data_IF_384383454420
#
_entry.id   IF_384383454420
#
_cell.length_a   1.000
_cell.length_b   1.000
_cell.length_c   1.000
_cell.angle_alpha   90.00
_cell.angle_beta   90.00
_cell.angle_gamma   90.00
#
_symmetry.space_group_name_H-M   'P 1'
#
loop_
_entity.id
_entity.type
_entity.pdbx_description
1 polymer ?
#
# COMPACT_ATOMS: atom_id res chain seq x y z
N UNK A 1 -22.62 -3.39 -3.72
CA UNK A 1 -23.93 -2.64 -2.84
C UNK A 1 -24.13 -1.43 -3.52
N UNK A 2 -24.91 -0.68 -4.08
CA UNK A 2 -24.83 1.42 -4.32
C UNK A 2 -24.61 1.91 -3.56
N UNK A 3 -25.16 1.67 -2.12
CA UNK A 3 -24.72 2.62 -1.09
C UNK A 3 -23.26 1.85 -0.42
N UNK A 4 -23.03 1.21 -0.80
CA UNK A 4 -20.97 0.94 -0.58
C UNK A 4 -20.22 1.55 -1.51
N UNK A 5 -20.60 1.73 -2.67
CA UNK A 5 -20.02 2.20 -3.81
C UNK A 5 -20.02 3.94 -3.40
N UNK A 6 -21.09 4.36 -2.97
CA UNK A 6 -21.42 5.92 -2.76
C UNK A 6 -20.24 6.35 -1.49
N UNK A 7 -20.25 5.46 -0.92
CA UNK A 7 -19.60 5.81 0.49
C UNK A 7 -18.07 5.63 0.23
N UNK A 8 -17.80 4.89 -0.80
CA UNK A 8 -16.86 4.25 -0.65
C UNK A 8 -15.79 5.29 -2.40
N UNK A 9 -16.82 6.36 -3.02
CA UNK A 9 -16.04 7.18 -3.68
C UNK A 9 -16.18 6.33 -5.32
N UNK A 10 -15.18 6.69 -6.50
CA UNK A 10 -15.34 6.37 -7.71
C UNK A 10 -13.91 5.37 -7.23
N UNK A 11 -13.91 4.08 -8.05
CA UNK A 11 -13.24 3.51 -8.14
C UNK A 11 -12.05 3.78 -9.58
N UNK A 12 -11.17 4.10 -8.89
CA UNK A 12 -9.91 4.82 -10.19
C UNK A 12 -9.07 3.88 -10.49
N UNK A 13 -8.42 2.66 -9.63
CA UNK A 13 -7.58 1.57 -10.53
C UNK A 13 -7.85 0.25 -9.02
N UNK A 14 -7.14 -0.64 -9.70
CA UNK A 14 -6.83 -1.84 -8.89
C UNK A 14 -5.35 -2.28 -9.39
N UNK A 15 -4.81 -2.28 -8.12
CA UNK A 15 -3.37 -3.20 -8.17
C UNK A 15 -3.23 -4.54 -8.20
N UNK A 16 -2.37 -5.26 -8.82
CA UNK A 16 -1.69 -6.71 -7.94
C UNK A 16 -0.41 -6.19 -7.79
N UNK A 17 0.33 -5.78 -6.50
CA UNK A 17 1.43 -6.03 -6.37
C UNK A 17 2.22 -6.74 -5.94
N UNK A 18 3.72 -7.48 -6.30
CA UNK A 18 4.59 -7.87 -5.22
C UNK A 18 5.54 -7.39 -4.41
N UNK A 19 5.72 -7.90 -3.20
CA UNK A 19 6.77 -7.61 -2.37
C UNK A 19 7.79 -8.20 -3.18
N UNK A 20 8.82 -7.31 -3.67
CA UNK A 20 9.99 -7.80 -4.15
C UNK A 20 11.18 -7.68 -3.37
N UNK A 21 11.48 -6.35 -2.63
CA UNK A 21 12.40 -7.08 -1.16
C UNK A 21 12.35 -6.49 -0.24
N UNK A 22 12.62 -7.13 1.32
CA UNK A 22 12.23 -6.67 2.30
C UNK A 22 13.54 -5.90 3.03
N UNK A 23 13.71 -4.59 3.50
CA UNK A 23 15.30 -4.22 4.13
C UNK A 23 14.46 -3.81 5.53
N UNK A 24 15.47 -4.87 6.06
CA UNK A 24 15.19 -4.76 8.24
C UNK A 24 16.14 -3.78 8.71
N UNK A 25 16.58 -3.77 9.79
CA UNK A 25 16.86 -2.75 10.40
C UNK A 25 17.38 -3.61 12.12
N UNK A 26 17.52 -5.07 12.14
CA UNK A 26 18.00 -5.42 12.91
C UNK A 26 16.49 -6.72 13.29
N UNK A 27 15.43 -6.29 13.02
CA UNK A 27 14.36 -7.44 13.52
C UNK A 27 14.14 -8.00 11.93
N UNK A 28 13.91 -8.90 11.61
CA UNK A 28 13.46 -9.16 10.16
C UNK A 28 11.80 -9.52 10.39
N UNK A 29 10.79 -9.44 9.65
CA UNK A 29 9.84 -9.76 9.26
C UNK A 29 9.11 -11.28 9.57
N UNK A 30 10.04 -12.14 9.06
CA UNK A 30 10.13 -13.30 9.63
C UNK A 30 9.94 -13.68 11.00
N UNK A 31 10.81 -13.26 11.52
CA UNK A 31 11.15 -13.24 13.17
C UNK A 31 9.90 -12.85 13.95
N UNK A 32 9.40 -11.94 13.71
CA UNK A 32 8.37 -10.99 13.66
C UNK A 32 7.24 -12.19 13.77
N UNK A 33 6.89 -12.21 12.42
CA UNK A 33 5.36 -12.97 11.93
C UNK A 33 5.62 -14.39 12.62
N UNK A 34 6.69 -14.78 12.63
CA UNK A 34 6.93 -16.59 13.51
C UNK A 34 7.02 -16.52 15.12
N UNK A 35 6.88 -15.18 15.72
CA UNK A 35 6.95 -15.31 17.13
C UNK A 35 8.67 -15.49 17.61
N UNK A 36 9.38 -15.36 16.82
CA UNK A 36 10.86 -15.81 17.35
C UNK A 36 11.30 -14.76 17.96
N UNK A 37 11.01 -13.20 17.71
CA UNK A 37 11.59 -12.09 18.11
C UNK A 37 10.62 -11.15 18.41
N UNK A 38 10.06 -10.52 19.38
CA UNK A 38 8.87 -9.62 20.04
C UNK A 38 9.30 -8.17 19.12
N UNK A 39 8.11 -7.55 18.97
CA UNK A 39 8.70 -5.70 18.34
C UNK A 39 9.27 -5.60 19.74
N UNK A 40 10.52 -4.62 19.21
CA UNK A 40 11.17 -4.13 20.09
C UNK A 40 10.97 -2.56 20.90
N UNK A 41 10.44 -2.26 21.79
CA UNK A 41 9.88 -1.16 22.51
C UNK A 41 9.83 -0.05 21.97
N UNK A 42 11.07 0.48 20.92
CA UNK A 42 11.33 1.43 20.12
C UNK A 42 10.39 1.49 18.83
N UNK A 43 9.99 0.13 18.41
CA UNK A 43 9.13 -0.53 17.46
C UNK A 43 10.39 -0.59 16.28
N UNK A 44 9.51 -1.59 15.13
CA UNK A 44 11.01 -2.15 14.49
C UNK A 44 10.44 -1.71 12.64
N UNK A 45 11.45 -1.12 12.05
CA UNK A 45 10.97 -0.52 10.90
C UNK A 45 11.24 -1.90 9.50
N UNK A 46 10.76 -1.63 8.96
CA UNK A 46 10.63 -2.51 7.73
C UNK A 46 10.43 -1.71 6.41
N UNK A 47 11.55 -1.62 5.68
CA UNK A 47 11.04 -0.92 4.03
C UNK A 47 10.99 -2.41 3.40
N UNK A 48 9.74 -2.12 2.50
CA UNK A 48 9.32 -2.65 1.75
C UNK A 48 9.08 -2.42 0.59
N UNK A 49 9.95 -3.48 -0.39
CA UNK A 49 9.86 -2.93 -2.03
C UNK A 49 8.80 -3.58 -2.78
N UNK A 50 8.42 -2.39 -3.61
CA UNK A 50 7.01 -3.35 -3.79
C UNK A 50 6.48 -3.02 -5.34
N UNK A 51 6.10 -3.79 -6.38
CA UNK A 51 6.46 -3.84 -7.75
C UNK A 51 5.04 -4.33 -8.41
N UNK A 52 4.59 -3.17 -9.02
CA UNK A 52 3.16 -4.50 -9.98
C UNK A 52 2.77 -3.47 -11.00
N UNK A 53 1.36 -3.94 -11.30
CA UNK A 53 0.26 -3.13 -12.13
C UNK A 53 -0.71 -2.82 -11.95
N UNK A 54 -1.02 -1.54 -11.84
CA UNK A 54 -2.33 -1.47 -11.79
C UNK A 54 -3.54 -0.97 -13.02
N UNK A 55 -4.44 -1.74 -12.71
CA UNK A 55 -5.63 -1.20 -13.98
C UNK A 55 -6.80 -0.35 -13.41
N UNK A 56 -7.32 0.50 -14.34
CA UNK A 56 -8.85 1.02 -14.13
C UNK A 56 -8.79 2.24 -15.05
N UNK A 57 -9.21 3.41 -14.73
CA UNK A 57 -8.95 5.15 -14.93
C UNK A 57 -7.61 5.80 -15.01
N UNK A 58 -7.27 4.64 -14.02
CA UNK A 58 -5.53 5.10 -14.10
C UNK A 58 -4.79 3.84 -13.90
N UNK A 59 -3.95 3.38 -15.01
CA UNK A 59 -3.57 1.79 -15.60
C UNK A 59 -1.97 2.47 -16.11
N UNK A 60 -1.51 1.67 -15.21
CA UNK A 60 0.46 1.69 -15.51
C UNK A 60 1.02 0.64 -14.24
N UNK A 61 2.26 1.22 -13.87
CA UNK A 61 2.57 -0.07 -12.94
C UNK A 61 2.96 1.43 -11.84
N UNK A 62 2.91 0.13 -10.98
CA UNK A 62 3.25 1.34 -9.61
C UNK A 62 4.51 0.34 -8.56
N UNK A 63 5.54 1.09 -8.46
CA UNK A 63 6.85 0.64 -7.41
C UNK A 63 7.18 1.78 -6.91
N UNK A 64 8.09 1.34 -5.81
CA UNK A 64 8.34 1.73 -4.83
C UNK A 64 8.64 1.03 -3.53
N UNK A 65 8.40 2.22 -2.36
CA UNK A 65 8.51 1.76 -1.04
C UNK A 65 7.87 2.31 -0.27
N UNK A 66 6.96 1.03 0.83
CA UNK A 66 6.44 1.04 2.31
C UNK A 66 7.67 1.24 3.40
N UNK A 67 7.90 2.34 3.71
CA UNK A 67 8.59 2.26 5.02
C UNK A 67 7.74 2.30 6.01
N UNK A 68 7.60 1.29 6.49
CA UNK A 68 6.28 -0.11 7.11
C UNK A 68 7.25 0.54 8.99
N UNK A 69 6.45 0.53 9.44
CA UNK A 69 6.68 0.43 11.11
C UNK A 69 5.50 -0.52 11.96
N UNK A 70 6.13 -1.04 12.49
CA UNK A 70 5.87 -2.14 13.42
C UNK A 70 5.67 -1.66 14.80
N UNK A 71 4.91 -0.95 15.76
CA UNK A 71 4.96 -0.62 17.11
C UNK A 71 4.66 -1.93 18.24
N UNK A 72 5.28 -1.66 18.80
CA UNK A 72 5.68 -2.76 20.19
C UNK A 72 4.17 -3.27 20.61
N UNK A 73 3.24 -2.19 20.45
CA UNK A 73 1.49 -2.43 20.55
C UNK A 73 0.84 -3.59 19.77
N UNK A 74 1.75 -3.68 18.84
CA UNK A 74 1.03 -4.41 17.40
C UNK A 74 0.61 -3.39 16.41
N UNK A 75 0.68 -2.46 16.48
CA UNK A 75 -0.04 -1.63 15.76
C UNK A 75 1.61 -1.43 14.44
N UNK A 76 0.23 -1.52 13.13
CA UNK A 76 1.49 -1.36 11.78
C UNK A 76 1.13 0.10 11.35
N UNK A 77 1.66 0.89 11.32
CA UNK A 77 2.07 2.12 10.34
C UNK A 77 2.52 2.01 9.17
N UNK A 78 2.03 2.46 8.12
CA UNK A 78 2.44 2.44 6.61
C UNK A 78 2.57 3.86 6.26
N UNK A 79 3.55 3.56 4.94
CA UNK A 79 4.55 5.03 4.76
C UNK A 79 4.58 4.67 3.91
N UNK A 80 3.74 5.45 2.80
CA UNK A 80 3.80 5.01 1.14
C UNK A 80 4.81 5.88 0.36
N UNK A 81 5.44 5.42 0.23
CA UNK A 81 6.72 6.38 -1.18
C UNK A 81 6.63 5.63 -2.70
N UNK A 82 5.61 5.99 -3.65
CA UNK A 82 5.35 5.24 -4.38
C UNK A 82 5.48 6.15 -5.92
N UNK A 83 6.06 5.48 -7.32
CA UNK A 83 6.02 5.76 -8.22
C UNK A 83 4.87 5.43 -9.61
N UNK A 84 3.90 5.83 -10.16
CA UNK A 84 2.95 5.47 -10.76
C UNK A 84 3.63 5.95 -12.38
N UNK A 85 3.82 5.06 -13.03
CA UNK A 85 4.67 5.23 -14.60
C UNK A 85 3.31 4.53 -15.60
N UNK A 86 2.41 5.48 -15.67
CA UNK A 86 0.85 5.25 -17.02
C UNK A 86 1.44 4.67 -18.23
N UNK A 87 0.71 3.81 -18.82
CA UNK A 87 0.63 2.99 -19.73
C UNK A 87 0.97 4.16 -20.92
N UNK A 88 0.59 5.10 -21.00
CA UNK A 88 0.85 6.28 -21.83
C UNK A 88 1.67 7.14 -21.87
N UNK A 89 2.78 6.91 -21.01
CA UNK A 89 4.16 7.39 -21.05
C UNK A 89 4.20 8.71 -19.67
N UNK A 90 2.96 8.54 -18.68
CA UNK A 90 3.39 9.94 -17.76
C UNK A 90 3.57 9.41 -16.20
N UNK A 91 4.38 10.38 -15.82
CA UNK A 91 5.03 9.46 -13.91
C UNK A 91 3.55 10.59 -12.96
N UNK A 92 3.50 9.82 -12.24
CA UNK A 92 2.35 10.34 -10.76
C UNK A 92 2.88 10.18 -9.44
N UNK A 93 3.37 10.85 -8.75
CA UNK A 93 3.99 10.54 -7.69
C UNK A 93 2.54 10.16 -6.48
N UNK A 94 2.98 8.95 -5.82
CA UNK A 94 1.98 8.04 -4.86
C UNK A 94 3.31 8.38 -3.72
N UNK A 95 2.16 9.26 -3.06
CA UNK A 95 2.10 8.93 -1.05
C UNK A 95 1.36 8.70 -0.71
N UNK A 96 1.33 8.13 0.90
CA UNK A 96 0.13 7.73 1.36
C UNK A 96 0.61 7.20 3.06
N UNK A 97 -0.07 7.24 3.81
CA UNK A 97 -0.12 6.86 5.08
C UNK A 97 -1.19 5.72 5.56
N UNK A 98 -1.22 4.87 6.53
CA UNK A 98 -2.55 3.96 6.67
C UNK A 98 -1.68 3.01 7.77
N UNK A 99 -3.17 2.09 7.59
CA UNK A 99 -2.57 0.73 8.78
C UNK A 99 -2.43 -0.72 7.78
N UNK A 100 -2.00 -1.90 8.48
CA UNK A 100 -2.06 -2.88 7.96
C UNK A 100 -2.90 -3.57 9.62
N UNK A 101 -3.69 -4.47 9.40
CA UNK A 101 -3.93 -5.38 10.44
C UNK A 101 -4.07 -6.62 10.27
N UNK A 102 -2.74 -7.62 10.63
CA UNK A 102 -3.16 -8.71 10.63
C UNK A 102 -4.34 -9.74 10.82
N UNK A 103 -4.68 -11.02 10.20
CA UNK A 103 -5.60 -11.57 9.94
C UNK A 103 -5.22 -12.63 11.66
N UNK A 104 -5.86 -13.15 12.39
CA UNK A 104 -5.51 -14.32 13.13
C UNK A 104 -5.17 -15.89 12.81
N UNK A 105 -4.38 -16.74 12.56
CA UNK A 105 -4.55 -17.39 12.02
C UNK A 105 -4.35 -17.45 10.59
N UNK A 106 -4.11 -16.78 10.10
CA UNK A 106 -3.95 -16.52 8.37
C UNK A 106 -2.65 -15.23 8.06
N UNK A 107 -1.89 -16.46 7.04
CA UNK A 107 -0.96 -15.43 7.08
C UNK A 107 -1.30 -14.05 5.85
N UNK A 108 -2.15 -13.64 6.21
CA UNK A 108 -2.73 -12.48 5.27
C UNK A 108 -3.33 -10.86 6.17
N UNK A 109 -3.06 -10.19 5.81
CA UNK A 109 -2.94 -8.65 6.37
C UNK A 109 -4.14 -7.92 5.74
N UNK A 110 -5.01 -7.22 6.20
CA UNK A 110 -5.99 -6.18 5.65
C UNK A 110 -5.29 -4.91 5.42
N UNK A 111 -5.17 -4.02 4.40
CA UNK A 111 -4.33 -2.52 4.22
C UNK A 111 -5.44 -1.62 4.30
N UNK A 112 -5.14 -0.67 4.64
CA UNK A 112 -6.16 0.79 4.49
C UNK A 112 -5.30 1.84 4.56
N UNK A 113 -5.67 2.33 3.54
CA UNK A 113 -4.44 3.74 3.54
C UNK A 113 -5.34 4.96 2.88
N UNK A 114 -4.57 5.86 3.16
CA UNK A 114 -4.79 7.22 2.30
C UNK A 114 -3.87 7.32 1.20
N UNK A 115 -4.46 7.69 0.17
CA UNK A 115 -3.38 8.06 -0.83
C UNK A 115 -3.52 9.55 -1.16
N UNK A 116 -2.12 10.03 -1.93
CA UNK A 116 -2.15 11.15 -2.24
C UNK A 116 -1.47 11.20 -3.24
N UNK A 117 -1.69 11.35 -4.42
CA UNK A 117 -1.55 11.47 -6.06
C UNK A 117 -1.43 12.72 -6.52
N UNK A 118 0.15 12.81 -7.15
CA UNK A 118 0.27 14.61 -7.31
C UNK A 118 1.28 14.32 -8.84
N UNK A 119 0.66 15.32 -9.61
CA UNK A 119 1.17 15.11 -11.03
C UNK A 119 0.81 16.43 -11.87
N UNK A 120 2.22 16.85 -12.21
CA UNK A 120 1.94 18.18 -13.41
C UNK A 120 1.87 18.06 -14.71
N UNK A 121 1.29 16.52 -15.27
CA UNK A 121 1.06 15.73 -16.37
C UNK A 121 -0.70 16.60 -16.69
N UNK A 122 -0.92 17.21 -17.40
CA UNK A 122 -2.57 17.84 -17.72
C UNK A 122 -3.27 16.81 -18.28
N UNK A 123 -2.91 15.65 -18.62
CA UNK A 123 -3.81 14.06 -18.99
C UNK A 123 -4.35 13.62 -17.24
N UNK A 124 -3.87 13.91 -16.33
CA UNK A 124 -3.49 13.48 -15.43
C UNK A 124 -4.40 14.35 -14.59
N UNK A 125 -4.49 15.71 -14.71
CA UNK A 125 -4.56 16.80 -13.51
C UNK A 125 -5.58 16.29 -12.76
N UNK A 126 -6.92 15.43 -13.21
CA UNK A 126 -7.93 14.90 -12.14
C UNK A 126 -7.36 14.48 -10.98
N UNK A 127 -6.05 13.87 -10.78
CA UNK A 127 -6.04 12.88 -9.89
C UNK A 127 -5.61 13.77 -8.31
N UNK A 128 -5.18 15.33 -8.73
CA UNK A 128 -4.29 16.61 -7.90
C UNK A 128 -5.65 16.62 -7.15
N UNK A 129 -5.11 17.18 -5.82
CA UNK A 129 -5.98 17.67 -4.77
C UNK A 129 -7.32 16.48 -4.64
N UNK A 130 -7.29 15.89 -4.85
CA UNK A 130 -8.66 14.67 -4.42
C UNK A 130 -8.34 13.32 -3.46
N UNK A 131 -9.10 13.14 -2.39
CA UNK A 131 -9.04 12.38 -1.03
C UNK A 131 -8.81 11.15 -1.62
N UNK A 132 -8.42 10.22 -1.71
CA UNK A 132 -8.15 8.83 -2.17
C UNK A 132 -7.88 7.47 -1.19
N UNK A 133 -8.79 6.66 -1.28
CA UNK A 133 -8.91 5.68 0.07
C UNK A 133 -8.28 4.69 -0.56
N UNK A 134 -7.19 3.54 -0.15
CA UNK A 134 -7.57 2.15 -0.72
C UNK A 134 -7.47 1.40 -0.24
N UNK A 135 -7.95 0.41 -0.19
CA UNK A 135 -8.27 -0.80 0.59
C UNK A 135 -7.78 -2.05 0.18
N UNK A 136 -7.58 -2.98 0.66
CA UNK A 136 -6.72 -4.55 0.43
C UNK A 136 -6.29 -5.19 0.89
N UNK A 137 -5.76 -6.54 0.37
CA UNK A 137 -5.32 -7.44 1.05
C UNK A 137 -3.35 -7.81 1.03
N UNK A 138 -2.53 -8.08 1.94
CA UNK A 138 -1.81 -8.75 1.70
C UNK A 138 -1.04 -9.82 1.94
N UNK A 139 -0.50 -11.38 1.35
CA UNK A 139 -0.61 -12.14 1.17
C UNK A 139 1.03 -12.61 1.69
N UNK A 140 1.01 -12.75 3.24
CA UNK A 140 2.65 -12.87 3.62
C UNK A 140 2.87 -14.15 3.14
N UNK A 141 2.27 -15.20 2.98
CA UNK A 141 2.94 -16.30 2.39
C UNK A 141 3.86 -16.29 1.24
N UNK A 142 2.91 -15.58 0.34
CA UNK A 142 3.54 -15.03 -1.29
C UNK A 142 3.92 -13.86 -1.62
N UNK A 143 3.61 -13.13 -0.70
CA UNK A 143 4.51 -11.38 -0.96
C UNK A 143 3.52 -10.86 -1.84
N UNK A 144 2.26 -11.26 -2.29
CA UNK A 144 1.45 -10.88 -3.22
C UNK A 144 0.71 -9.95 -2.12
N UNK A 145 0.43 -8.65 -3.07
CA UNK A 145 -0.76 -7.52 -2.42
C UNK A 145 -1.18 -6.78 -3.69
N UNK A 146 -2.96 -7.37 -2.83
CA UNK A 146 -3.37 -6.73 -3.77
C UNK A 146 -4.55 -5.20 -3.05
N UNK A 147 -5.39 -4.07 -3.91
CA UNK A 147 -5.59 -3.01 -3.46
C UNK A 147 -6.03 -2.65 -4.48
N UNK A 148 -7.52 -1.99 -4.06
CA UNK A 148 -8.41 -1.14 -4.86
C UNK A 148 -8.31 0.66 -4.17
N UNK A 149 -8.43 1.16 -5.25
CA UNK A 149 -8.10 2.71 -4.81
C UNK A 149 -9.61 3.42 -5.33
N UNK A 150 -10.36 4.11 -4.42
CA UNK A 150 -11.47 4.83 -4.55
C UNK A 150 -11.64 6.71 -4.39
N UNK A 151 -11.49 7.04 -5.66
CA UNK A 151 -11.36 8.55 -5.20
C UNK A 151 -12.36 9.59 -4.55
N UNK A 152 -12.99 10.01 -3.77
CA UNK A 152 -14.05 10.72 -3.50
C UNK A 152 -14.15 12.34 -4.28
#
# INVERSE_FOLDING_TARGET
MAQDQGMRGEKIYECDLALVSVTDYGVSMDDILTGKKAVPLQGARLDLHIDGACKGRLSGRQHGIDYLRMRADGRIDLDLHVIVETDDGHRIALSGDGQAAPRNGEPMIDIFANIRLTTASKEYAWVNERQIWSVGTGDLATGRIRVTAYMQ
#
